data_IF_062960873139
#
_entry.id   IF_062960873139
#
_cell.length_a   1.000
_cell.length_b   1.000
_cell.length_c   1.000
_cell.angle_alpha   90.00
_cell.angle_beta   90.00
_cell.angle_gamma   90.00
#
_symmetry.space_group_name_H-M   'P 1'
#
loop_
_entity.id
_entity.type
_entity.pdbx_description
1 polymer ?
#
# COMPACT_ATOMS: atom_id res chain seq x y z
N UNK A 1 -10.94 12.20 34.63
CA UNK A 1 -11.85 12.16 33.86
C UNK A 1 -10.87 13.68 33.02
N UNK A 2 -9.83 13.26 32.03
CA UNK A 2 -9.49 14.61 31.14
C UNK A 2 -8.79 14.24 29.39
N UNK A 3 -9.81 14.09 28.82
CA UNK A 3 -10.24 14.38 27.29
C UNK A 3 -8.56 14.88 26.94
N UNK A 4 -7.55 14.33 26.81
CA UNK A 4 -6.55 15.04 26.27
C UNK A 4 -6.07 14.65 24.57
N UNK A 5 -7.96 15.84 24.16
CA UNK A 5 -7.91 16.05 22.79
C UNK A 5 -6.70 17.31 22.55
N UNK A 6 -5.51 16.29 22.16
CA UNK A 6 -4.89 17.29 21.46
C UNK A 6 -5.35 18.49 20.75
N UNK A 7 -4.86 19.50 20.67
CA UNK A 7 -5.16 21.00 20.61
C UNK A 7 -5.04 20.34 19.26
N UNK A 8 -6.11 20.09 17.99
CA UNK A 8 -6.10 19.39 16.41
C UNK A 8 -6.06 20.88 16.21
N UNK A 9 -5.53 21.25 15.39
CA UNK A 9 -5.53 23.05 15.18
C UNK A 9 -6.57 22.55 13.44
N UNK A 10 -7.97 23.64 13.44
CA UNK A 10 -8.81 23.77 12.78
C UNK A 10 -7.95 24.22 11.30
N UNK A 11 -8.30 23.88 10.19
CA UNK A 11 -7.94 23.57 8.91
C UNK A 11 -8.83 25.10 7.62
N UNK A 12 -8.13 25.38 7.41
CA UNK A 12 -8.57 26.39 6.16
C UNK A 12 -9.11 25.58 4.88
N UNK A 13 -10.08 25.89 5.05
CA UNK A 13 -11.60 25.23 3.81
C UNK A 13 -10.78 25.24 2.64
N UNK A 14 -10.22 27.08 2.38
CA UNK A 14 -10.09 27.37 0.96
C UNK A 14 -8.92 26.61 0.47
N UNK A 15 -7.79 26.55 1.65
CA UNK A 15 -6.75 25.49 1.05
C UNK A 15 -7.08 24.24 0.88
N UNK A 16 -8.05 23.64 1.56
CA UNK A 16 -8.66 22.24 1.96
C UNK A 16 -9.07 21.82 0.04
N UNK A 17 -10.17 22.56 -0.37
CA UNK A 17 -10.69 22.92 -1.54
C UNK A 17 -9.66 22.93 -2.47
N UNK A 18 -8.35 23.76 -2.94
CA UNK A 18 -7.42 23.70 -3.45
C UNK A 18 -6.72 22.46 -3.50
N UNK A 19 -6.68 21.41 -2.81
CA UNK A 19 -6.22 20.37 -2.26
C UNK A 19 -6.59 19.46 -3.04
N UNK A 20 -7.91 19.48 -2.52
CA UNK A 20 -8.88 18.57 -3.76
C UNK A 20 -9.39 19.00 -5.07
N UNK A 21 -8.95 20.29 -5.20
CA UNK A 21 -9.35 20.54 -6.88
C UNK A 21 -8.20 19.87 -7.84
N UNK A 22 -7.11 20.12 -7.10
CA UNK A 22 -5.56 19.59 -7.68
C UNK A 22 -5.29 17.80 -7.56
N UNK A 23 -5.99 17.39 -6.61
CA UNK A 23 -5.99 15.70 -6.25
C UNK A 23 -6.62 15.53 -7.51
N UNK A 24 -8.39 15.96 -7.90
CA UNK A 24 -9.21 15.40 -8.17
C UNK A 24 -9.50 15.77 -9.70
N UNK A 25 -8.55 17.09 -9.83
CA UNK A 25 -8.81 17.62 -11.66
C UNK A 25 -10.40 18.38 -11.60
N UNK A 26 -11.26 18.41 -9.92
CA UNK A 26 -12.69 18.90 -10.12
C UNK A 26 -12.17 20.14 -9.76
N UNK A 27 -13.27 21.03 -10.10
CA UNK A 27 -13.25 22.74 -10.20
C UNK A 27 -13.46 22.96 -8.97
N UNK A 28 -12.69 23.83 -8.04
CA UNK A 28 -12.79 24.30 -6.84
C UNK A 28 -14.23 24.75 -6.93
N UNK A 29 -15.04 25.77 -7.67
CA UNK A 29 -16.31 25.91 -7.84
C UNK A 29 -17.27 24.55 -7.49
N UNK A 30 -17.09 23.60 -8.09
CA UNK A 30 -17.93 22.45 -7.71
C UNK A 30 -17.59 21.44 -6.90
N UNK A 31 -16.70 20.92 -5.80
CA UNK A 31 -16.28 21.14 -4.79
C UNK A 31 -16.48 22.23 -3.82
N UNK A 32 -16.78 23.72 -3.79
CA UNK A 32 -17.23 24.01 -2.99
C UNK A 32 -19.45 24.46 -3.42
N UNK A 33 -19.38 24.11 -4.27
CA UNK A 33 -21.45 24.10 -4.38
C UNK A 33 -21.52 22.42 -3.32
N UNK A 34 -21.23 21.33 -3.56
CA UNK A 34 -20.89 20.07 -2.89
C UNK A 34 -20.90 20.23 -1.54
N UNK A 35 -19.63 20.95 -0.77
CA UNK A 35 -19.72 21.18 0.65
C UNK A 35 -20.63 21.94 0.96
N UNK A 36 -21.21 22.92 0.25
CA UNK A 36 -22.69 23.81 0.43
C UNK A 36 -24.09 22.83 0.87
N UNK A 37 -23.65 21.95 -0.11
CA UNK A 37 -25.00 20.98 0.05
C UNK A 37 -25.12 20.10 1.24
N UNK A 38 -23.89 19.67 1.76
CA UNK A 38 -23.32 18.64 3.10
C UNK A 38 -23.26 19.91 4.45
N UNK A 39 -23.97 19.96 5.22
CA UNK A 39 -24.49 20.51 6.43
C UNK A 39 -23.44 20.29 7.90
N UNK A 40 -22.37 21.12 6.92
CA UNK A 40 -21.36 20.98 7.95
C UNK A 40 -20.91 21.60 8.92
N UNK A 41 -19.98 21.56 10.03
CA UNK A 41 -19.96 22.27 11.30
C UNK A 41 -18.55 23.53 10.63
N UNK A 42 -19.11 24.61 10.26
CA UNK A 42 -17.93 25.67 9.59
C UNK A 42 -18.01 26.46 11.06
N UNK A 43 -16.13 26.85 11.19
CA UNK A 43 -16.15 27.83 12.07
C UNK A 43 -15.37 28.94 11.22
N UNK A 44 -16.35 30.34 10.98
CA UNK A 44 -15.54 31.46 11.22
C UNK A 44 -14.58 31.98 11.98
N UNK A 45 -13.56 32.45 11.63
CA UNK A 45 -12.29 33.13 12.16
C UNK A 45 -11.15 33.81 11.41
N UNK A 46 -10.99 35.60 11.36
CA UNK A 46 -9.94 36.21 10.76
C UNK A 46 -10.31 35.95 8.83
N UNK A 47 -11.71 35.94 9.23
CA UNK A 47 -12.29 36.43 7.15
C UNK A 47 -11.94 34.55 6.65
N UNK A 48 -11.25 33.77 7.68
CA UNK A 48 -11.44 32.46 7.22
C UNK A 48 -12.58 31.29 7.36
N UNK A 49 -12.73 30.65 6.86
CA UNK A 49 -13.62 29.20 7.20
C UNK A 49 -12.96 28.09 7.43
N UNK A 50 -12.81 28.17 8.65
CA UNK A 50 -12.18 26.77 9.22
C UNK A 50 -12.94 25.93 9.43
N UNK A 51 -12.58 24.12 9.11
CA UNK A 51 -13.39 22.90 9.21
C UNK A 51 -12.17 22.25 10.35
N UNK A 52 -12.89 20.88 10.78
CA UNK A 52 -12.48 19.58 11.79
C UNK A 52 -11.90 19.19 10.76
N UNK A 53 -10.74 18.52 10.56
CA UNK A 53 -9.97 17.47 10.12
C UNK A 53 -10.74 16.14 9.62
N UNK A 54 -11.64 15.76 10.88
CA UNK A 54 -11.92 14.65 11.00
C UNK A 54 -13.57 14.82 10.10
N UNK A 55 -14.42 15.77 10.33
CA UNK A 55 -15.45 16.10 9.13
C UNK A 55 -14.97 16.41 7.58
N UNK A 56 -13.71 16.85 7.92
CA UNK A 56 -13.14 16.63 6.25
C UNK A 56 -12.93 15.58 5.77
N UNK A 57 -11.80 14.77 6.38
CA UNK A 57 -12.03 13.50 6.04
C UNK A 57 -13.38 12.62 5.78
N UNK A 58 -13.80 12.41 6.83
CA UNK A 58 -15.49 11.78 6.16
C UNK A 58 -15.96 12.38 5.04
N UNK A 59 -15.50 14.00 4.49
CA UNK A 59 -15.94 14.51 3.15
C UNK A 59 -15.28 13.56 2.30
N UNK A 60 -13.94 13.72 2.31
CA UNK A 60 -13.13 13.10 1.48
C UNK A 60 -13.56 11.30 0.83
N UNK A 61 -14.13 10.65 2.00
CA UNK A 61 -14.42 9.17 2.11
C UNK A 61 -15.78 9.31 0.64
N UNK A 62 -16.44 9.80 1.45
CA UNK A 62 -17.80 10.15 0.87
C UNK A 62 -18.12 10.68 -0.62
N UNK A 63 -17.03 11.29 -0.85
CA UNK A 63 -17.05 11.77 -2.70
C UNK A 63 -15.91 10.75 -2.88
N UNK A 64 -15.28 9.98 -2.18
CA UNK A 64 -14.50 9.13 -3.14
C UNK A 64 -15.43 7.76 -3.43
N UNK A 65 -16.66 7.42 -2.25
CA UNK A 65 -17.65 6.92 -2.39
C UNK A 65 -18.43 7.30 -4.26
N UNK A 66 -19.13 8.28 -4.11
CA UNK A 66 -19.17 8.95 -4.83
C UNK A 66 -19.14 8.69 -6.49
N UNK A 67 -17.52 9.12 -6.43
CA UNK A 67 -17.27 9.11 -7.26
C UNK A 67 -17.20 7.97 -8.40
N UNK A 68 -16.96 6.81 -7.12
CA UNK A 68 -16.37 5.25 -7.96
C UNK A 68 -18.22 4.57 -7.74
N UNK A 69 -19.00 5.15 -6.96
CA UNK A 69 -20.37 4.62 -7.83
C UNK A 69 -20.50 4.99 -9.53
N UNK A 70 -20.08 6.65 -9.12
CA UNK A 70 -20.57 7.14 -10.73
C UNK A 70 -19.92 6.67 -12.22
N UNK A 71 -18.68 6.21 -11.79
CA UNK A 71 -17.70 5.55 -12.60
C UNK A 71 -18.39 4.13 -12.96
N UNK A 72 -18.93 3.54 -11.87
CA UNK A 72 -19.31 2.08 -12.03
C UNK A 72 -20.61 2.25 -12.93
N UNK A 73 -21.42 3.27 -13.01
CA UNK A 73 -22.86 3.56 -13.39
C UNK A 73 -21.87 3.78 -14.71
N UNK A 74 -20.95 4.61 -15.37
CA UNK A 74 -20.70 4.56 -16.51
C UNK A 74 -20.23 3.99 -17.20
N UNK A 75 -19.62 3.17 -16.41
CA UNK A 75 -18.75 1.66 -17.35
C UNK A 75 -20.34 0.64 -17.25
N UNK A 76 -21.41 0.37 -16.71
CA UNK A 76 -22.83 -0.59 -16.77
C UNK A 76 -23.32 -0.20 -18.29
N UNK A 77 -23.51 1.40 -18.43
CA UNK A 77 -23.71 1.77 -19.61
C UNK A 77 -23.55 1.65 -21.34
N UNK A 78 -22.44 1.08 -21.12
CA UNK A 78 -21.56 1.13 -22.49
C UNK A 78 -21.52 -0.70 -22.74
N UNK A 79 -21.77 -0.75 -22.11
CA UNK A 79 -22.13 -3.08 -22.67
C UNK A 79 -22.89 -3.04 -24.11
N UNK A 80 -22.78 -2.79 -24.97
CA UNK A 80 -23.59 -2.84 -26.16
C UNK A 80 -24.58 -4.36 -26.23
N UNK A 81 -25.46 -4.74 -26.17
CA UNK A 81 -26.01 -6.32 -25.63
C UNK A 81 -25.89 -6.96 -26.85
N UNK A 82 -25.08 -8.00 -26.18
CA UNK A 82 -24.48 -9.29 -26.69
C UNK A 82 -25.83 -10.55 -27.34
N UNK A 83 -26.50 -10.29 -28.36
CA UNK A 83 -26.84 -11.37 -28.77
C UNK A 83 -26.39 -12.76 -28.45
N UNK A 84 -27.58 -13.78 -28.00
CA UNK A 84 -26.98 -15.17 -28.04
C UNK A 84 -27.04 -15.55 -28.99
N UNK A 85 -26.03 -16.09 -29.98
CA UNK A 85 -25.85 -17.65 -31.38
C UNK A 85 -24.54 -17.20 -31.41
N UNK A 86 -24.19 -18.75 -31.53
CA UNK A 86 -24.32 -19.80 -31.98
C UNK A 86 -23.13 -21.11 -32.03
N UNK A 87 -23.40 -22.03 -31.68
CA UNK A 87 -22.21 -23.35 -31.73
C UNK A 87 -21.24 -23.18 -32.83
N UNK A 88 -20.16 -22.81 -32.32
CA UNK A 88 -19.36 -23.21 -33.70
C UNK A 88 -18.03 -24.06 -33.10
N UNK A 89 -18.14 -24.93 -33.81
CA UNK A 89 -17.05 -26.13 -34.46
C UNK A 89 -15.84 -25.96 -33.42
N UNK A 90 -14.96 -26.81 -33.11
CA UNK A 90 -13.52 -26.91 -32.49
C UNK A 90 -13.07 -27.40 -34.11
N UNK A 91 -11.57 -26.76 -34.79
CA UNK A 91 -11.30 -27.88 -35.66
C UNK A 91 -9.97 -28.09 -34.84
N UNK A 92 -9.82 -29.53 -34.96
CA UNK A 92 -8.25 -30.29 -34.60
C UNK A 92 -7.34 -29.71 -35.20
N UNK A 93 -6.22 -29.43 -34.17
CA UNK A 93 -5.00 -28.84 -34.24
C UNK A 93 -3.88 -30.00 -33.94
N UNK A 94 -3.27 -30.96 -34.90
CA UNK A 94 -2.29 -31.81 -34.43
C UNK A 94 -1.01 -30.79 -33.53
N UNK A 95 -0.63 -31.77 -32.70
CA UNK A 95 0.20 -31.54 -31.58
C UNK A 95 1.35 -32.01 -32.59
N UNK A 96 2.06 -31.48 -33.10
CA UNK A 96 3.56 -32.01 -34.04
C UNK A 96 4.18 -31.01 -34.25
N UNK A 97 4.97 -29.91 -33.25
CA UNK A 97 5.62 -28.65 -33.59
C UNK A 97 6.87 -28.33 -32.37
N UNK A 98 7.62 -30.06 -33.01
CA UNK A 98 8.98 -29.69 -32.17
C UNK A 98 9.76 -28.25 -31.53
N UNK A 99 9.65 -28.59 -30.50
CA UNK A 99 10.64 -26.91 -28.91
C UNK A 99 11.59 -27.48 -29.40
N UNK A 100 12.28 -27.32 -30.63
CA UNK A 100 14.00 -27.20 -29.97
C UNK A 100 14.38 -26.52 -29.44
N UNK A 101 15.66 -26.57 -28.25
CA UNK A 101 15.93 -26.00 -27.62
C UNK A 101 16.43 -24.61 -28.07
N UNK A 102 15.84 -23.67 -27.46
CA UNK A 102 15.76 -22.59 -27.98
C UNK A 102 16.73 -21.38 -27.21
N UNK A 103 18.18 -21.40 -27.64
CA UNK A 103 19.40 -20.23 -27.17
C UNK A 103 18.68 -19.34 -26.27
N UNK A 104 19.73 -18.78 -25.37
CA UNK A 104 19.68 -17.24 -25.09
C UNK A 104 19.74 -16.24 -26.04
N UNK A 105 19.08 -15.59 -26.04
CA UNK A 105 19.20 -13.99 -26.65
C UNK A 105 17.57 -13.66 -27.12
N UNK A 106 16.78 -12.97 -26.43
CA UNK A 106 16.08 -12.40 -26.87
C UNK A 106 15.94 -10.93 -26.63
N UNK A 107 16.22 -9.84 -27.73
CA UNK A 107 16.19 -8.45 -27.30
C UNK A 107 14.88 -8.13 -27.46
N UNK A 108 13.90 -8.18 -26.54
CA UNK A 108 12.60 -7.96 -26.67
C UNK A 108 12.31 -6.03 -26.83
N UNK A 109 12.34 -5.44 -28.05
CA UNK A 109 12.27 -4.46 -28.47
C UNK A 109 13.75 -3.71 -27.54
N UNK A 110 14.12 -2.70 -28.12
CA UNK A 110 15.34 -1.88 -27.74
C UNK A 110 15.08 -1.28 -26.20
N UNK A 111 14.48 -2.35 -25.03
CA UNK A 111 14.55 -1.81 -23.98
C UNK A 111 15.42 -3.14 -23.26
N UNK A 112 16.70 -2.81 -22.26
CA UNK A 112 16.91 -3.75 -21.77
C UNK A 112 16.76 -4.60 -20.82
N UNK A 113 16.31 -5.31 -21.09
CA UNK A 113 15.89 -6.47 -19.84
C UNK A 113 17.16 -7.46 -18.91
N UNK A 114 17.10 -7.57 -17.69
CA UNK A 114 18.21 -8.56 -17.22
C UNK A 114 18.05 -9.88 -17.43
N UNK A 115 18.80 -10.48 -17.64
CA UNK A 115 19.31 -11.41 -18.03
C UNK A 115 18.63 -12.65 -17.33
N UNK A 116 17.89 -13.60 -17.30
CA UNK A 116 16.92 -14.38 -16.93
C UNK A 116 16.01 -13.90 -16.46
N UNK A 117 15.25 -12.19 -17.02
CA UNK A 117 13.85 -12.05 -17.04
C UNK A 117 12.81 -12.44 -16.74
N UNK A 118 12.59 -13.78 -17.70
CA UNK A 118 11.58 -15.26 -17.53
C UNK A 118 11.00 -15.56 -16.01
N UNK A 119 12.13 -15.83 -15.56
CA UNK A 119 11.94 -16.52 -14.59
C UNK A 119 11.66 -15.62 -12.94
N UNK A 120 11.69 -14.41 -13.82
CA UNK A 120 11.16 -13.35 -12.19
C UNK A 120 9.82 -12.55 -12.64
N UNK A 121 9.19 -13.12 -13.83
CA UNK A 121 7.64 -13.00 -13.99
C UNK A 121 7.13 -13.77 -12.79
N UNK A 122 6.41 -13.02 -12.54
CA UNK A 122 4.89 -13.84 -11.96
C UNK A 122 3.69 -12.86 -12.16
N UNK A 123 2.37 -14.11 -11.52
CA UNK A 123 1.10 -13.29 -12.05
C UNK A 123 0.88 -12.22 -11.36
N UNK A 124 1.42 -11.59 -10.39
CA UNK A 124 1.51 -10.19 -10.08
C UNK A 124 2.45 -9.39 -11.31
N UNK A 125 1.09 -7.67 -11.39
CA UNK A 125 1.41 -7.45 -12.64
C UNK A 125 2.90 -6.41 -11.82
N UNK A 126 2.82 -5.68 -10.44
CA UNK A 126 3.27 -4.44 -10.21
C UNK A 126 4.87 -5.53 -9.69
N UNK A 127 5.26 -6.51 -8.79
CA UNK A 127 6.05 -7.10 -8.64
C UNK A 127 6.94 -8.13 -9.60
N UNK A 128 6.14 -8.28 -11.22
CA UNK A 128 6.78 -8.84 -12.40
C UNK A 128 7.40 -6.77 -13.31
N UNK A 129 6.97 -6.06 -13.22
CA UNK A 129 7.30 -5.14 -13.60
C UNK A 129 8.42 -4.38 -12.84
N UNK A 130 8.71 -4.67 -11.43
CA UNK A 130 9.68 -4.06 -10.56
C UNK A 130 11.17 -4.94 -10.70
N UNK A 131 10.44 -6.36 -10.94
CA UNK A 131 12.08 -7.51 -11.10
C UNK A 131 12.70 -7.39 -12.43
N UNK A 132 11.84 -6.62 -13.07
CA UNK A 132 12.18 -6.92 -14.86
C UNK A 132 13.14 -4.95 -15.28
N UNK A 133 12.46 -4.29 -14.47
CA UNK A 133 13.00 -2.99 -14.59
C UNK A 133 14.25 -3.31 -14.94
N UNK A 134 14.92 -1.69 -15.02
CA UNK A 134 16.62 -1.68 -15.21
C UNK A 134 16.55 -1.32 -13.31
N UNK A 135 17.92 -1.67 -13.15
CA UNK A 135 18.19 -1.16 -11.74
C UNK A 135 18.52 0.45 -11.76
N UNK A 136 19.17 1.10 -12.71
CA UNK A 136 19.59 2.02 -12.40
C UNK A 136 18.64 3.21 -12.76
N UNK A 137 18.14 3.93 -11.58
CA UNK A 137 16.87 5.18 -11.67
C UNK A 137 16.90 5.76 -12.66
N UNK A 138 17.90 6.23 -13.59
CA UNK A 138 18.54 7.19 -14.65
C UNK A 138 17.43 6.33 -15.97
N UNK A 139 17.21 4.94 -16.06
CA UNK A 139 16.47 4.15 -16.98
C UNK A 139 15.50 3.93 -16.66
N UNK A 140 14.91 3.85 -15.27
CA UNK A 140 13.32 3.14 -15.08
C UNK A 140 12.23 4.01 -15.55
N UNK A 141 12.76 5.92 -15.37
CA UNK A 141 11.71 6.35 -16.02
C UNK A 141 11.12 6.18 -17.54
N UNK A 142 12.73 5.85 -18.48
CA UNK A 142 12.37 6.24 -20.01
C UNK A 142 11.70 4.56 -20.36
N UNK A 143 11.98 3.16 -19.18
CA UNK A 143 11.97 2.23 -19.12
C UNK A 143 9.91 2.29 -19.10
N UNK A 144 9.38 3.10 -17.72
CA UNK A 144 8.17 3.15 -17.91
C UNK A 144 7.12 3.94 -18.85
N UNK A 145 8.10 5.10 -19.19
CA UNK A 145 7.42 5.63 -20.28
C UNK A 145 6.76 5.14 -21.23
N UNK A 146 7.98 3.87 -21.83
CA UNK A 146 8.03 3.69 -23.30
C UNK A 146 6.86 2.52 -23.16
N UNK A 147 6.53 1.86 -21.88
CA UNK A 147 5.20 0.97 -21.76
C UNK A 147 4.18 1.55 -21.27
N UNK A 148 4.08 3.03 -20.81
CA UNK A 148 2.38 3.67 -20.46
C UNK A 148 2.23 3.88 -21.16
N UNK A 149 2.95 4.40 -22.65
CA UNK A 149 2.65 5.72 -23.80
C UNK A 149 2.76 5.08 -25.03
N UNK A 150 2.52 3.46 -24.88
CA UNK A 150 1.94 2.12 -26.24
C UNK A 150 3.53 2.34 -27.01
N UNK A 151 4.65 2.75 -26.62
CA UNK A 151 5.79 2.89 -27.68
C UNK A 151 5.51 1.04 -28.50
N UNK A 152 6.52 1.25 -29.42
CA UNK A 152 6.80 -0.43 -30.27
C UNK A 152 7.34 -1.47 -29.19
N UNK A 153 8.13 -0.51 -28.62
CA UNK A 153 8.90 -1.58 -27.59
C UNK A 153 8.10 -1.45 -26.38
N UNK A 154 7.35 -0.62 -26.23
CA UNK A 154 6.84 -1.00 -24.71
C UNK A 154 5.57 -2.27 -25.31
N UNK A 155 4.94 -1.68 -26.20
CA UNK A 155 3.81 -3.03 -26.66
C UNK A 155 4.51 -4.45 -26.61
N UNK A 156 5.34 -5.04 -27.47
CA UNK A 156 6.15 -5.55 -27.56
C UNK A 156 6.65 -6.56 -26.05
N UNK A 157 7.03 -5.84 -25.60
CA UNK A 157 7.57 -6.34 -24.03
C UNK A 157 5.99 -6.40 -23.54
N UNK A 158 4.90 -5.65 -23.46
CA UNK A 158 3.70 -6.49 -22.26
C UNK A 158 3.14 -7.41 -23.39
N UNK A 159 3.18 -7.70 -24.86
CA UNK A 159 2.71 -8.75 -25.53
C UNK A 159 3.68 -9.77 -24.26
N UNK A 160 4.88 -10.13 -25.10
CA UNK A 160 5.78 -10.95 -24.37
C UNK A 160 5.86 -11.42 -22.67
N UNK A 161 5.32 -10.40 -21.77
CA UNK A 161 5.42 -10.67 -21.03
C UNK A 161 4.09 -11.18 -20.14
N UNK A 162 3.01 -10.93 -20.73
CA UNK A 162 1.84 -11.58 -21.14
C UNK A 162 1.48 -13.06 -21.20
N UNK A 163 2.06 -13.36 -22.92
CA UNK A 163 2.16 -14.76 -22.97
C UNK A 163 2.93 -15.61 -21.91
N UNK A 164 3.96 -15.33 -21.40
CA UNK A 164 4.90 -15.82 -20.16
C UNK A 164 3.87 -16.02 -19.13
N UNK A 165 2.96 -15.10 -18.56
CA UNK A 165 2.47 -15.11 -17.46
C UNK A 165 1.07 -15.91 -17.73
N UNK A 166 0.96 -16.13 -19.12
CA UNK A 166 -0.57 -16.97 -19.15
C UNK A 166 0.01 -18.62 -19.28
N UNK A 167 1.12 -18.39 -19.82
CA UNK A 167 1.95 -19.65 -19.87
C UNK A 167 2.23 -20.37 -18.86
N UNK A 168 2.63 -19.71 -17.73
CA UNK A 168 3.13 -20.26 -16.32
C UNK A 168 2.14 -19.88 -15.47
N UNK A 169 0.78 -19.81 -16.20
CA UNK A 169 -0.98 -19.64 -15.45
C UNK A 169 -1.65 -20.16 -15.85
N UNK A 170 -2.16 -21.29 -16.67
CA UNK A 170 -3.01 -21.26 -17.66
C UNK A 170 -4.63 -21.61 -16.80
N UNK A 171 -5.81 -20.82 -17.74
CA UNK A 171 -6.78 -20.38 -17.12
C UNK A 171 -7.20 -19.29 -15.88
N UNK A 172 -5.93 -19.32 -15.72
CA UNK A 172 -6.50 -17.79 -14.51
C UNK A 172 -6.92 -16.59 -15.34
N UNK A 173 -6.61 -15.97 -16.35
CA UNK A 173 -6.59 -14.94 -16.72
C UNK A 173 -5.99 -14.85 -18.12
N UNK A 174 -7.24 -14.42 -19.35
CA UNK A 174 -6.27 -14.22 -20.62
C UNK A 174 -5.25 -13.33 -20.95
N UNK A 175 -4.49 -13.55 -21.99
CA UNK A 175 -3.41 -12.65 -22.23
C UNK A 175 -3.91 -10.85 -22.24
N UNK A 176 -4.96 -11.02 -22.92
CA UNK A 176 -5.75 -9.29 -22.97
C UNK A 176 -5.74 -8.66 -21.60
N UNK A 177 -6.42 -9.50 -20.39
CA UNK A 177 -6.72 -9.00 -19.34
C UNK A 177 -5.25 -8.93 -18.21
N UNK A 178 -4.14 -9.83 -18.55
CA UNK A 178 -2.79 -9.23 -18.55
C UNK A 178 -1.96 -8.62 -18.41
N UNK A 179 -2.32 -8.15 -20.08
CA UNK A 179 -1.70 -7.01 -20.86
C UNK A 179 -1.85 -5.98 -20.49
N UNK A 180 -3.53 -5.62 -20.46
CA UNK A 180 -4.15 -4.45 -20.03
C UNK A 180 -3.31 -4.05 -18.06
N UNK A 181 -3.52 -5.04 -17.68
CA UNK A 181 -2.99 -4.92 -16.23
C UNK A 181 -1.97 -4.56 -16.04
N UNK A 182 -0.68 -5.33 -16.66
CA UNK A 182 0.91 -4.88 -16.75
C UNK A 182 0.53 -2.86 -17.06
N UNK A 183 -0.10 -2.39 -18.02
CA UNK A 183 -0.64 -1.34 -18.82
C UNK A 183 -0.75 -0.45 -17.69
N UNK A 184 -1.47 -0.72 -17.22
CA UNK A 184 -2.08 -0.16 -16.09
C UNK A 184 -0.81 0.18 -14.81
N UNK A 185 -0.50 -1.50 -14.16
CA UNK A 185 0.21 -1.23 -13.40
C UNK A 185 1.61 0.00 -13.86
N UNK A 186 1.98 -0.38 -14.83
CA UNK A 186 3.43 0.74 -15.11
C UNK A 186 2.82 2.48 -15.15
N UNK A 187 1.77 2.70 -15.81
CA UNK A 187 1.09 3.98 -15.74
C UNK A 187 1.42 4.38 -14.35
N UNK A 188 0.53 3.45 -12.96
CA UNK A 188 0.88 4.02 -11.72
C UNK A 188 1.75 3.76 -11.06
N UNK A 189 3.00 3.25 -11.49
CA UNK A 189 4.67 3.22 -10.93
C UNK A 189 5.05 4.75 -11.75
N UNK A 190 4.93 5.36 -12.92
CA UNK A 190 5.06 6.57 -13.66
C UNK A 190 4.73 7.35 -12.91
N UNK A 191 3.52 7.60 -12.23
CA UNK A 191 3.06 8.41 -11.72
C UNK A 191 3.59 8.78 -10.17
N UNK A 192 3.84 7.70 -9.19
CA UNK A 192 4.58 7.34 -8.51
C UNK A 192 5.92 7.90 -8.38
N UNK A 193 6.39 7.56 -9.67
CA UNK A 193 8.17 8.34 -9.15
C UNK A 193 7.76 10.07 -9.88
N UNK A 194 6.87 10.28 -10.75
CA UNK A 194 6.48 11.88 -10.88
C UNK A 194 6.53 12.42 -9.27
N UNK A 195 5.86 11.74 -8.78
CA UNK A 195 4.93 12.69 -7.79
C UNK A 195 6.53 12.14 -6.29
N UNK A 196 7.44 11.80 -6.25
CA UNK A 196 8.57 11.84 -5.65
C UNK A 196 9.05 13.06 -5.47
N UNK A 197 8.84 13.54 -4.04
CA UNK A 197 9.86 15.15 -3.71
C UNK A 197 11.00 15.11 -4.06
N UNK A 198 11.93 15.93 -4.65
CA UNK A 198 13.01 16.04 -4.50
C UNK A 198 14.26 16.00 -3.75
N UNK A 199 14.91 15.78 -3.29
CA UNK A 199 15.28 16.19 -1.79
C UNK A 199 16.10 16.91 -1.93
N UNK A 200 15.52 18.28 -0.54
CA UNK A 200 16.13 19.87 -0.92
C UNK A 200 17.46 19.17 -1.12
N UNK A 201 18.09 20.52 -1.53
CA UNK A 201 19.31 20.78 -1.80
C UNK A 201 20.03 20.72 -0.29
N UNK A 202 21.05 19.88 0.39
CA UNK A 202 21.86 20.24 2.10
C UNK A 202 22.33 21.64 1.60
N UNK A 203 21.52 22.77 2.19
CA UNK A 203 22.22 23.82 2.63
C UNK A 203 22.83 23.51 3.80
N UNK A 204 24.66 24.09 3.77
CA UNK A 204 25.01 23.14 5.01
C UNK A 204 24.65 23.73 6.31
N UNK A 205 25.25 22.86 7.23
CA UNK A 205 24.88 23.17 8.44
C UNK A 205 26.19 22.74 9.16
N UNK A 206 26.75 23.59 9.46
CA UNK A 206 28.58 22.99 10.42
C UNK A 206 28.55 22.43 11.57
N UNK A 207 29.58 21.65 11.72
CA UNK A 207 30.00 20.52 12.74
C UNK A 207 30.48 21.99 14.07
N UNK A 208 29.55 21.69 15.21
CA UNK A 208 30.29 22.06 16.61
C UNK A 208 30.00 20.83 17.59
N UNK A 209 30.87 20.03 17.87
CA UNK A 209 31.37 18.72 18.85
C UNK A 209 30.86 19.94 20.07
N UNK A 210 30.35 18.97 21.23
CA UNK A 210 30.97 19.12 22.53
C UNK A 210 30.20 17.93 23.27
N UNK A 211 31.24 17.09 23.80
CA UNK A 211 31.44 16.09 24.82
C UNK A 211 30.57 16.44 25.96
N UNK A 212 30.22 15.27 26.55
CA UNK A 212 30.13 14.43 28.10
C UNK A 212 29.22 15.70 29.17
N UNK A 213 28.76 15.08 29.93
CA UNK A 213 28.77 14.13 31.09
C UNK A 213 27.17 13.79 31.50
N UNK A 214 28.06 12.36 32.09
CA UNK A 214 27.07 11.23 33.02
C UNK A 214 26.93 11.56 34.24
N UNK A 215 26.57 11.21 35.62
CA UNK A 215 26.87 10.64 36.23
C UNK A 215 25.43 9.39 36.61
N UNK A 216 25.90 8.48 37.25
CA UNK A 216 24.71 7.08 37.38
C UNK A 216 24.47 7.43 38.48
N UNK A 217 22.82 6.80 38.81
CA UNK A 217 22.76 6.04 39.82
C UNK A 217 21.13 4.91 39.23
N UNK A 218 21.62 4.29 39.96
CA UNK A 218 20.69 2.71 39.74
C UNK A 218 19.15 2.22 40.36
N UNK A 219 18.66 1.16 40.84
CA UNK A 219 17.78 0.92 39.52
C UNK A 219 15.99 1.58 39.47
N UNK A 220 15.33 1.98 38.74
CA UNK A 220 14.10 1.82 38.54
C UNK A 220 13.87 1.58 37.45
N UNK A 221 13.04 0.49 37.43
CA UNK A 221 12.74 -0.46 35.91
C UNK A 221 11.32 0.39 35.53
N UNK A 222 10.72 1.23 36.11
CA UNK A 222 9.82 1.92 36.05
C UNK A 222 9.55 3.09 35.00
N UNK A 223 10.17 3.35 34.14
CA UNK A 223 10.16 4.71 32.86
C UNK A 223 10.51 3.89 31.86
N UNK A 224 10.83 3.00 31.53
CA UNK A 224 11.00 2.28 30.22
C UNK A 224 9.53 2.14 29.59
N UNK A 225 8.66 2.13 29.92
CA UNK A 225 7.28 1.77 28.97
C UNK A 225 6.58 3.13 28.86
N UNK A 226 7.24 4.11 28.42
CA UNK A 226 6.34 5.16 28.44
C UNK A 226 5.00 5.24 27.49
N UNK A 227 5.72 4.45 26.30
CA UNK A 227 5.11 3.74 25.16
C UNK A 227 5.10 1.85 25.13
N UNK A 228 4.28 1.43 24.50
CA UNK A 228 4.09 0.00 24.26
C UNK A 228 4.23 0.99 22.41
N UNK A 229 5.38 1.00 21.76
CA UNK A 229 5.44 1.38 20.36
C UNK A 229 5.32 0.23 19.39
N UNK A 230 4.96 0.21 18.27
CA UNK A 230 4.74 -1.16 17.64
C UNK A 230 6.34 -0.41 16.77
N UNK A 231 7.09 -1.68 15.97
CA UNK A 231 8.46 -1.36 15.01
C UNK A 231 7.79 -1.12 14.16
N UNK A 232 8.46 0.14 13.16
CA UNK A 232 8.41 0.67 12.01
C UNK A 232 8.54 -0.65 10.89
N UNK A 233 7.16 -0.43 10.40
CA UNK A 233 7.03 -1.39 9.30
C UNK A 233 6.72 -2.85 9.74
N UNK A 234 5.78 -2.62 11.05
CA UNK A 234 5.16 -3.95 12.08
C UNK A 234 4.44 -4.84 10.79
N UNK A 235 3.66 -3.73 9.88
CA UNK A 235 2.34 -4.18 9.04
C UNK A 235 2.69 -5.41 8.28
N UNK A 236 3.90 -5.25 7.73
CA UNK A 236 4.82 -5.94 6.31
C UNK A 236 5.19 -7.53 7.39
N UNK A 237 5.07 -7.49 8.72
CA UNK A 237 5.60 -8.81 9.57
C UNK A 237 4.80 -9.69 10.31
N UNK A 238 3.39 -9.11 10.47
CA UNK A 238 1.98 -9.58 10.83
C UNK A 238 1.55 -10.88 9.60
N UNK A 239 1.43 -11.59 10.12
CA UNK A 239 0.73 -12.81 9.85
C UNK A 239 0.00 -13.77 10.51
N UNK A 240 -0.87 -14.67 9.80
CA UNK A 240 -2.23 -15.66 10.44
C UNK A 240 -1.12 -16.19 11.37
N UNK A 241 0.05 -16.45 11.45
CA UNK A 241 0.95 -17.25 12.44
C UNK A 241 1.07 -16.30 13.78
N UNK A 242 0.02 -16.18 14.85
CA UNK A 242 0.79 -15.72 15.74
C UNK A 242 1.67 -15.25 16.76
N UNK A 243 2.27 -16.41 16.80
CA UNK A 243 3.82 -16.82 17.35
C UNK A 243 4.28 -15.98 17.08
N UNK A 244 4.99 -16.12 15.49
CA UNK A 244 6.24 -15.71 14.63
C UNK A 244 5.97 -14.11 14.64
N UNK A 245 4.22 -14.03 15.21
CA UNK A 245 4.29 -12.03 14.69
C UNK A 245 4.63 -11.37 16.24
N UNK A 246 3.77 -12.07 17.13
CA UNK A 246 4.15 -11.59 18.36
C UNK A 246 6.33 -11.60 18.57
N UNK A 247 6.84 -12.64 18.26
CA UNK A 247 8.29 -12.42 18.55
C UNK A 247 9.05 -11.23 17.24
N UNK A 248 8.04 -10.87 16.34
CA UNK A 248 8.35 -10.20 15.64
C UNK A 248 8.67 -8.73 15.63
N UNK A 249 7.29 -8.62 16.38
CA UNK A 249 6.78 -6.97 16.66
C UNK A 249 6.98 -6.64 18.14
N UNK A 250 7.21 -7.69 18.84
CA UNK A 250 7.99 -7.28 20.65
C UNK A 250 9.82 -6.73 20.35
N UNK A 251 10.38 -5.96 21.45
CA UNK A 251 12.01 -5.83 21.20
C UNK A 251 12.73 -6.81 21.57
N UNK A 252 13.84 -6.71 20.84
CA UNK A 252 14.98 -7.79 21.15
C UNK A 252 15.53 -7.96 22.46
N UNK A 253 15.53 -6.67 23.51
CA UNK A 253 16.09 -6.84 24.40
C UNK A 253 15.05 -7.74 25.14
N UNK A 254 16.00 -8.75 26.29
CA UNK A 254 14.76 -9.50 27.08
C UNK A 254 14.11 -9.03 28.22
N UNK A 255 14.60 -7.80 28.61
CA UNK A 255 13.61 -7.11 30.33
C UNK A 255 12.89 -5.97 29.30
N UNK A 256 13.03 -5.70 28.51
CA UNK A 256 11.77 -5.07 27.59
C UNK A 256 10.71 -5.94 27.58
N UNK A 257 11.22 -7.19 26.76
CA UNK A 257 10.08 -8.37 26.30
C UNK A 257 9.17 -8.73 27.44
N UNK A 258 10.04 -8.93 28.08
CA UNK A 258 9.29 -9.50 29.53
C UNK A 258 8.13 -8.32 30.11
N UNK A 259 8.45 -7.00 30.33
CA UNK A 259 7.29 -5.98 30.54
C UNK A 259 7.08 -5.37 29.56
N UNK A 260 6.82 -5.79 28.35
CA UNK A 260 5.67 -6.21 27.53
C UNK A 260 4.79 -7.26 27.32
N UNK A 261 5.54 -8.16 27.43
CA UNK A 261 4.58 -9.59 27.96
C UNK A 261 3.72 -9.27 29.03
N UNK A 262 4.09 -8.98 30.11
CA UNK A 262 2.97 -8.51 31.33
C UNK A 262 2.04 -7.85 31.10
N UNK A 263 2.15 -6.46 30.39
CA UNK A 263 1.62 -5.80 30.10
C UNK A 263 0.69 -6.24 29.04
N UNK A 264 0.64 -6.51 28.28
CA UNK A 264 0.07 -7.93 27.28
C UNK A 264 -0.87 -9.20 27.76
N UNK A 265 -0.35 -9.63 29.13
CA UNK A 265 -1.26 -10.95 29.32
C UNK A 265 -2.26 -10.32 30.20
N UNK A 266 -1.90 -8.97 31.33
CA UNK A 266 -2.43 -8.25 32.41
C UNK A 266 -3.45 -7.74 32.12
N UNK A 267 -3.79 -7.65 30.55
CA UNK A 267 -4.77 -6.58 29.06
C UNK A 267 -4.70 -5.40 29.84
N UNK A 268 -3.47 -4.61 30.25
CA UNK A 268 -3.65 -3.63 30.37
C UNK A 268 -4.34 -2.21 29.58
N UNK A 269 -4.69 -1.06 29.37
CA UNK A 269 -5.18 -0.54 28.36
C UNK A 269 -4.01 0.07 26.95
N UNK A 270 -2.95 -0.16 27.59
CA UNK A 270 -1.56 -0.54 26.77
C UNK A 270 -1.44 -1.63 25.92
N UNK A 271 -1.30 -2.71 26.61
CA UNK A 271 -1.77 -4.39 26.16
C UNK A 271 -2.50 -4.63 25.35
N UNK A 272 -4.13 -4.23 25.59
CA UNK A 272 -4.90 -4.22 24.89
C UNK A 272 -4.46 -3.26 23.69
N UNK A 273 -4.81 -1.79 23.74
CA UNK A 273 -4.34 -0.69 22.14
C UNK A 273 -3.20 -1.33 21.42
N UNK A 274 -2.08 -2.03 21.69
CA UNK A 274 -0.95 -2.57 21.26
C UNK A 274 -1.70 -3.77 20.14
N UNK A 275 -2.47 -4.96 21.10
CA UNK A 275 -2.78 -6.08 20.35
C UNK A 275 -4.06 -5.49 19.42
N UNK A 276 -4.61 -4.51 19.86
CA UNK A 276 -5.22 -3.96 18.82
C UNK A 276 -5.02 -3.32 17.70
N UNK A 277 -4.13 -3.09 17.55
CA UNK A 277 -2.96 -2.30 16.38
C UNK A 277 -2.45 -3.72 15.60
N UNK A 278 -2.08 -4.74 16.21
CA UNK A 278 -1.46 -5.85 15.64
C UNK A 278 -3.09 -6.58 15.26
N UNK A 279 -3.99 -6.84 15.31
CA UNK A 279 -4.92 -7.53 15.34
C UNK A 279 -5.61 -7.09 13.60
N UNK A 280 -5.71 -5.25 13.87
CA UNK A 280 -6.48 -4.21 12.47
C UNK A 280 -5.34 -4.88 11.23
N UNK A 281 -4.13 -4.67 11.85
CA UNK A 281 -2.89 -5.23 10.56
C UNK A 281 -3.22 -6.70 9.98
N UNK A 282 -3.66 -7.37 10.82
CA UNK A 282 -3.75 -8.95 10.61
C UNK A 282 -5.23 -8.69 9.28
N UNK A 283 -6.75 -8.25 10.33
CA UNK A 283 -7.29 -7.56 9.46
C UNK A 283 -7.61 -7.25 7.84
N UNK A 284 -6.95 -6.08 8.21
CA UNK A 284 -6.57 -5.74 6.19
C UNK A 284 -5.93 -6.64 5.81
N UNK A 285 -4.67 -7.07 6.49
CA UNK A 285 -3.69 -7.76 5.41
C UNK A 285 -4.08 -9.54 4.71
N UNK A 286 -5.63 -9.94 5.23
CA UNK A 286 -6.15 -10.61 5.30
C UNK A 286 -7.72 -10.45 4.75
N UNK A 287 -8.02 -9.45 4.32
CA UNK A 287 -9.08 -8.80 3.42
C UNK A 287 -10.29 -9.40 4.70
N UNK A 288 -10.39 -9.18 5.73
CA UNK A 288 -11.13 -9.46 6.59
C UNK A 288 -11.60 -11.10 6.67
N UNK A 289 -10.81 -12.28 6.24
CA UNK A 289 -11.13 -13.44 6.43
C UNK A 289 -10.90 -13.79 7.74
N UNK A 290 -10.16 -13.06 8.60
CA UNK A 290 -9.86 -13.36 9.83
C UNK A 290 -10.40 -11.98 10.58
N UNK A 291 -11.74 -11.81 11.45
CA UNK A 291 -12.34 -10.72 12.01
C UNK A 291 -11.14 -9.95 13.03
N UNK A 292 -11.12 -8.80 13.36
CA UNK A 292 -10.17 -8.04 14.35
C UNK A 292 -10.28 -8.61 16.13
N UNK A 293 -11.47 -9.40 16.42
CA UNK A 293 -11.58 -10.27 17.97
C UNK A 293 -10.92 -11.71 17.37
N UNK A 294 -11.29 -12.12 16.66
CA UNK A 294 -10.22 -13.91 16.46
C UNK A 294 -8.86 -13.36 16.50
N UNK A 295 -8.36 -12.51 15.94
CA UNK A 295 -7.09 -11.90 15.94
C UNK A 295 -6.32 -11.36 17.19
N UNK A 296 -7.33 -10.67 17.44
CA UNK A 296 -7.10 -10.41 19.34
C UNK A 296 -6.85 -11.72 20.29
N UNK A 297 -7.51 -12.30 20.05
CA UNK A 297 -8.17 -13.40 21.61
C UNK A 297 -6.96 -14.73 20.44
N UNK A 298 -6.34 -14.44 19.55
CA UNK A 298 -5.06 -15.28 18.88
C UNK A 298 -3.67 -14.87 19.19
N UNK A 299 -3.55 -13.61 19.47
CA UNK A 299 -2.82 -12.81 20.05
C UNK A 299 -2.43 -12.79 21.45
N UNK A 300 -3.91 -12.25 22.17
CA UNK A 300 -3.39 -12.57 23.26
C UNK A 300 -2.82 -14.16 23.92
N UNK A 301 -3.69 -15.35 23.62
CA UNK A 301 -3.28 -16.34 23.69
C UNK A 301 -1.98 -16.85 23.61
N UNK A 302 -1.25 -16.14 22.06
CA UNK A 302 -0.33 -16.84 21.80
C UNK A 302 0.97 -15.46 22.67
N UNK A 303 0.95 -14.55 23.79
CA UNK A 303 1.04 -13.64 24.71
C UNK A 303 1.62 -14.29 25.65
N UNK A 304 0.73 -14.98 26.17
CA UNK A 304 0.06 -16.02 27.62
C UNK A 304 1.34 -17.23 27.40
N UNK A 305 1.27 -17.80 26.38
CA UNK A 305 2.31 -18.84 26.00
C UNK A 305 3.65 -18.30 25.92
N UNK A 306 3.82 -16.81 25.17
CA UNK A 306 5.38 -16.88 25.21
C UNK A 306 5.84 -15.85 26.59
N UNK A 307 5.25 -15.73 27.49
CA UNK A 307 5.73 -15.21 28.61
C UNK A 307 5.55 -16.60 29.76
N UNK A 308 5.26 -17.69 29.71
CA UNK A 308 5.26 -18.89 30.06
C UNK A 308 6.75 -19.60 29.20
N UNK A 309 6.90 -19.25 28.10
CA UNK A 309 8.25 -20.05 27.69
C UNK A 309 9.49 -18.77 28.13
N UNK A 310 9.40 -17.54 28.46
CA UNK A 310 10.07 -16.54 28.76
C UNK A 310 10.30 -15.97 29.83
N UNK A 311 9.58 -15.93 30.59
CA UNK A 311 9.30 -16.16 32.20
C UNK A 311 10.05 -16.97 32.72
#
# INVERSE_FOLDING_TARGET
MSDTRAARCLRDLSGLIQQLATATGLSAASIQAKIDQLDYRTYQFQNRVLVDPEEFEGLVDHWAAQIKAQLRSAQVADLPARKPNEASEAPDLDPSADLGPLGNVAEVGSLPLPEGYRDRVSHLYGPTLRRIMPQELADQGPFLTAIAHETAAGQQLLNHLSEIIAEKYPGKLSPEVIYSGLQSKAAILLQQQETLPQPPVPEGRRSTSRARNKPASAPAISPLLSSLDLPKGYRRRVSNRYKPTLRSVLPEDAALRSAYLQELVSESDRGKEFLERVADSIKIKYRGKITRQTAYEGLLKTAKELEQEWG
#
